data_IF_625917806250
#
_entry.id   IF_625917806250
#
_cell.length_a   1.000
_cell.length_b   1.000
_cell.length_c   1.000
_cell.angle_alpha   90.00
_cell.angle_beta   90.00
_cell.angle_gamma   90.00
#
_symmetry.space_group_name_H-M   'P 1'
#
loop_
_entity.id
_entity.type
_entity.pdbx_description
1 polymer ?
#
# COMPACT_ATOMS: atom_id res chain seq x y z
N UNK A 1 42.13 -10.61 3.53
CA UNK A 1 41.63 -11.13 4.97
C UNK A 1 40.70 -11.91 4.83
N UNK A 2 40.27 -13.07 4.78
CA UNK A 2 39.43 -14.21 4.39
C UNK A 2 37.68 -13.40 5.42
N UNK A 3 36.66 -13.96 4.50
CA UNK A 3 35.69 -13.53 5.37
C UNK A 3 34.86 -14.34 6.25
N UNK A 4 34.42 -14.26 7.43
CA UNK A 4 33.83 -14.87 8.19
C UNK A 4 32.35 -15.35 8.52
N UNK A 5 32.39 -16.46 7.61
CA UNK A 5 30.73 -17.40 7.74
C UNK A 5 30.80 -17.75 8.75
N UNK A 6 29.56 -17.54 9.92
CA UNK A 6 29.52 -18.37 11.32
C UNK A 6 28.26 -19.03 11.13
N UNK A 7 28.34 -19.89 10.23
CA UNK A 7 27.34 -21.05 10.84
C UNK A 7 26.92 -21.23 12.36
N UNK A 8 25.93 -20.82 13.01
CA UNK A 8 25.40 -21.26 14.24
C UNK A 8 24.39 -21.63 14.57
N UNK A 9 24.41 -23.44 14.74
CA UNK A 9 23.51 -24.19 14.42
C UNK A 9 23.21 -24.53 16.64
N UNK A 10 22.62 -23.89 17.06
CA UNK A 10 22.53 -24.75 18.44
C UNK A 10 20.95 -24.92 18.66
N UNK A 11 20.34 -26.21 18.64
CA UNK A 11 19.16 -26.61 19.04
C UNK A 11 19.05 -26.61 20.95
N UNK A 12 18.53 -25.92 21.76
CA UNK A 12 17.47 -27.19 22.99
C UNK A 12 16.42 -25.97 23.45
N UNK A 13 15.39 -26.50 22.97
CA UNK A 13 14.62 -27.08 24.43
C UNK A 13 13.53 -25.64 25.18
N UNK A 14 12.83 -25.80 25.06
CA UNK A 14 11.22 -25.65 25.63
C UNK A 14 10.68 -24.23 26.22
N UNK A 15 9.68 -23.86 25.04
CA UNK A 15 8.68 -23.03 25.62
C UNK A 15 7.41 -23.76 25.43
N UNK A 16 7.07 -24.43 26.38
CA UNK A 16 5.67 -25.26 26.11
C UNK A 16 4.50 -24.28 26.24
N UNK A 17 3.67 -24.13 24.69
CA UNK A 17 1.95 -23.70 24.65
C UNK A 17 2.30 -22.50 24.76
N UNK A 18 2.46 -22.22 23.70
CA UNK A 18 1.38 -21.10 22.48
C UNK A 18 1.14 -21.62 21.00
N UNK A 19 0.02 -22.79 21.19
CA UNK A 19 -0.59 -22.68 19.90
C UNK A 19 -1.03 -21.29 19.67
N UNK A 20 -0.12 -21.04 18.65
CA UNK A 20 -0.41 -19.61 17.82
C UNK A 20 -1.91 -20.50 16.74
N UNK A 21 -3.36 -20.12 17.64
CA UNK A 21 -4.76 -20.71 16.70
C UNK A 21 -4.15 -19.98 15.47
N UNK A 22 -4.48 -20.78 14.35
CA UNK A 22 -4.87 -20.70 12.63
C UNK A 22 -5.32 -19.00 12.64
N UNK A 23 -4.80 -17.80 12.48
CA UNK A 23 -5.16 -16.67 12.71
C UNK A 23 -6.19 -16.60 11.43
N UNK A 24 -7.81 -16.76 11.60
CA UNK A 24 -8.94 -16.09 11.21
C UNK A 24 -8.59 -14.54 10.60
N UNK A 25 -8.25 -14.63 9.26
CA UNK A 25 -8.52 -13.65 8.50
C UNK A 25 -10.57 -14.14 8.36
N UNK A 26 -11.18 -12.91 8.92
CA UNK A 26 -12.73 -13.00 8.90
C UNK A 26 -12.80 -13.45 7.30
N UNK A 27 -13.31 -14.60 7.13
CA UNK A 27 -13.55 -15.24 5.59
C UNK A 27 -14.76 -14.93 5.41
N UNK A 28 -15.17 -14.73 3.46
CA UNK A 28 -13.68 -15.17 2.59
C UNK A 28 -14.53 -13.53 1.55
N UNK A 29 -13.71 -12.96 0.84
CA UNK A 29 -13.77 -11.99 -0.10
C UNK A 29 -15.32 -11.44 -0.82
N UNK A 30 -15.41 -10.53 0.61
CA UNK A 30 -16.10 -9.42 -0.36
C UNK A 30 -16.29 -9.14 -0.73
N UNK A 31 -16.68 -9.55 -1.84
CA UNK A 31 -16.97 -9.08 -3.08
C UNK A 31 -18.04 -7.72 -3.15
N UNK A 32 -17.12 -6.32 -3.39
CA UNK A 32 -18.38 -5.42 -3.60
C UNK A 32 -18.41 -5.03 -5.10
N UNK A 33 -19.84 -4.37 -4.91
CA UNK A 33 -20.18 -4.56 -6.07
C UNK A 33 -19.94 -3.39 -7.23
N UNK A 34 -19.03 -3.01 -7.92
CA UNK A 34 -18.65 -1.92 -8.59
C UNK A 34 -18.97 -1.89 -9.77
N UNK A 35 -20.18 -1.53 -9.99
CA UNK A 35 -21.20 -1.31 -11.49
C UNK A 35 -21.49 -2.80 -11.78
N UNK A 36 -21.17 -3.42 -13.27
CA UNK A 36 -21.79 -4.59 -13.41
C UNK A 36 -20.92 -5.65 -13.11
N UNK A 37 -19.70 -5.62 -12.50
CA UNK A 37 -18.69 -6.81 -11.76
C UNK A 37 -18.10 -6.63 -10.25
N UNK A 38 -17.65 -7.86 -10.01
CA UNK A 38 -17.67 -7.81 -8.66
C UNK A 38 -16.30 -7.49 -8.11
N UNK A 39 -15.73 -6.93 -7.00
CA UNK A 39 -14.63 -6.53 -6.81
C UNK A 39 -14.45 -7.56 -5.74
N UNK A 40 -12.65 -8.26 -5.33
CA UNK A 40 -12.26 -8.62 -4.40
C UNK A 40 -11.94 -7.79 -3.35
N UNK A 41 -12.69 -7.37 -2.04
CA UNK A 41 -11.80 -6.78 -1.12
C UNK A 41 -11.46 -7.72 0.04
N UNK A 42 -10.46 -6.91 0.47
CA UNK A 42 -9.84 -7.92 1.83
C UNK A 42 -9.40 -6.94 2.62
N UNK A 43 -10.28 -7.07 3.89
CA UNK A 43 -10.46 -6.66 5.10
C UNK A 43 -9.70 -7.39 6.27
N UNK A 44 -8.93 -6.51 7.09
CA UNK A 44 -8.23 -6.72 8.80
C UNK A 44 -8.80 -5.79 9.66
N UNK A 45 -9.02 -6.98 10.58
CA UNK A 45 -9.74 -6.39 11.75
C UNK A 45 -9.01 -6.16 12.73
N UNK A 46 -9.05 -5.49 13.75
CA UNK A 46 -8.59 -4.43 14.31
C UNK A 46 -9.05 -4.47 15.79
N UNK A 47 -9.84 -4.93 15.81
CA UNK A 47 -10.56 -5.10 16.82
C UNK A 47 -10.67 -6.04 17.80
N UNK A 48 -10.54 -5.67 19.64
CA UNK A 48 -10.24 -6.56 20.27
C UNK A 48 -8.48 -6.65 20.54
N UNK A 49 -8.19 -6.12 19.47
CA UNK A 49 -5.88 -6.21 19.32
C UNK A 49 -5.87 -4.80 20.34
N UNK A 50 -4.75 -4.76 21.45
CA UNK A 50 -4.11 -3.87 22.48
C UNK A 50 -3.07 -3.18 21.62
N UNK A 51 -2.49 -3.79 20.82
CA UNK A 51 -1.44 -2.89 19.91
C UNK A 51 -1.76 -3.40 18.77
N UNK A 52 -2.43 -2.80 17.71
CA UNK A 52 -2.86 -3.35 16.40
C UNK A 52 -1.27 -2.61 15.53
N UNK A 53 -0.81 -3.82 15.00
CA UNK A 53 0.05 -3.72 14.21
C UNK A 53 0.27 -2.85 12.76
N UNK A 54 -0.44 -1.93 12.09
CA UNK A 54 -1.10 -1.69 11.22
C UNK A 54 0.22 -2.54 9.75
N UNK A 55 1.29 -2.68 9.63
CA UNK A 55 2.51 -3.10 8.82
C UNK A 55 1.95 -4.19 8.53
N UNK A 56 1.88 -5.42 9.43
CA UNK A 56 1.48 -6.56 9.99
C UNK A 56 -0.01 -6.77 9.20
N UNK A 57 -1.26 -5.59 9.33
CA UNK A 57 -1.94 -6.21 8.52
C UNK A 57 -2.03 -5.88 6.73
N UNK A 58 -1.32 -4.55 6.78
CA UNK A 58 -1.00 -4.08 5.27
C UNK A 58 0.26 -5.10 4.58
N UNK A 59 0.50 -5.95 5.29
CA UNK A 59 1.55 -7.54 4.77
C UNK A 59 0.89 -8.71 4.88
N UNK A 60 -0.43 -8.81 5.26
CA UNK A 60 -1.11 -10.17 5.70
C UNK A 60 -1.66 -9.57 4.18
N UNK A 61 -2.79 -8.68 3.99
CA UNK A 61 -3.63 -8.52 2.94
C UNK A 61 -2.72 -8.39 1.69
N UNK A 62 -1.76 -7.80 1.50
CA UNK A 62 -0.90 -7.96 0.15
C UNK A 62 -0.66 -9.09 0.19
N UNK A 63 0.19 -10.04 1.02
CA UNK A 63 0.38 -11.73 1.17
C UNK A 63 -0.65 -11.90 0.39
N UNK A 64 -2.04 -12.33 0.34
CA UNK A 64 -3.54 -12.50 -0.17
C UNK A 64 -3.49 -11.76 -1.80
N UNK A 65 -3.56 -10.85 -2.10
CA UNK A 65 -3.52 -9.79 -2.98
C UNK A 65 -2.08 -10.52 -4.03
N UNK A 66 -1.33 -10.28 -3.94
CA UNK A 66 -0.13 -11.27 -4.52
C UNK A 66 -0.37 -12.88 -4.77
N UNK A 67 -0.55 -13.46 -4.03
CA UNK A 67 -0.87 -15.12 -4.13
C UNK A 67 -1.91 -15.19 -5.35
N UNK A 68 -2.87 -14.40 -5.33
CA UNK A 68 -3.93 -14.42 -6.15
C UNK A 68 -3.49 -14.21 -8.08
N UNK A 69 -2.84 -12.76 -7.24
CA UNK A 69 -1.82 -11.90 -8.45
C UNK A 69 -1.12 -12.06 -8.60
N UNK A 70 0.10 -12.49 -9.21
CA UNK A 70 1.67 -12.00 -8.74
C UNK A 70 1.75 -10.68 -9.35
N UNK A 71 2.64 -9.93 -9.00
CA UNK A 71 3.05 -8.64 -9.36
C UNK A 71 4.32 -8.75 -10.33
N UNK A 72 4.54 -8.05 -11.60
CA UNK A 72 5.19 -8.11 -12.16
C UNK A 72 5.26 -6.34 -12.60
N UNK A 73 7.05 -6.17 -13.26
CA UNK A 73 7.17 -4.99 -13.67
C UNK A 73 6.88 -3.45 -13.07
N UNK A 74 6.13 -2.80 -13.65
CA UNK A 74 5.61 -1.59 -13.01
C UNK A 74 4.44 -1.62 -12.35
N UNK A 75 4.48 -1.33 -11.00
CA UNK A 75 3.14 -1.72 -10.35
C UNK A 75 2.98 -0.15 -9.63
N UNK A 76 1.56 0.17 -9.98
CA UNK A 76 1.06 1.44 -9.52
C UNK A 76 0.25 1.30 -7.94
N UNK A 77 0.95 2.12 -7.25
CA UNK A 77 -0.30 1.93 -5.73
C UNK A 77 -1.14 3.34 -6.28
N UNK A 78 -2.76 3.04 -6.01
CA UNK A 78 -3.47 4.19 -6.21
C UNK A 78 -3.48 4.63 -4.40
N UNK A 79 -3.44 5.95 -4.03
CA UNK A 79 -3.80 6.50 -2.69
C UNK A 79 -4.19 7.97 -2.85
N UNK A 80 -4.72 8.22 -2.12
CA UNK A 80 -5.37 9.51 -2.21
C UNK A 80 -4.72 10.15 -0.90
N UNK A 81 -3.53 11.25 -1.54
CA UNK A 81 -2.28 12.13 -1.21
C UNK A 81 -2.90 13.63 -0.24
N UNK A 82 -4.29 12.99 0.60
CA UNK A 82 -4.96 14.44 1.16
C UNK A 82 -5.16 15.15 0.92
N UNK A 83 -5.80 16.25 1.34
CA UNK A 83 -6.70 17.30 0.89
C UNK A 83 -6.32 18.12 1.84
N UNK A 84 -6.28 19.61 1.57
CA UNK A 84 -6.00 21.25 2.30
C UNK A 84 -6.62 21.20 3.07
N UNK A 85 -6.50 21.15 4.38
CA UNK A 85 -7.20 21.07 5.58
C UNK A 85 -7.43 19.71 6.35
N UNK A 86 -7.59 18.54 5.50
CA UNK A 86 -6.95 17.36 6.35
C UNK A 86 -6.14 17.19 6.66
N UNK A 87 -5.94 16.47 8.43
CA UNK A 87 -5.04 15.64 8.47
C UNK A 87 -5.45 14.84 9.12
N UNK A 88 -6.06 13.93 8.64
CA UNK A 88 -7.04 12.14 8.77
C UNK A 88 -6.06 11.31 7.61
N UNK A 89 -5.42 11.86 6.07
CA UNK A 89 -5.14 11.64 5.55
C UNK A 89 -4.18 9.87 6.01
N UNK A 90 -4.12 9.17 4.44
CA UNK A 90 -3.08 8.01 4.99
C UNK A 90 -1.72 8.46 5.60
N UNK A 91 -1.33 7.76 7.15
CA UNK A 91 -0.14 8.48 6.96
C UNK A 91 1.04 7.80 5.59
N UNK A 92 2.01 8.76 5.30
CA UNK A 92 3.03 8.44 4.27
C UNK A 92 3.71 6.89 4.69
N UNK A 93 3.88 6.89 5.84
CA UNK A 93 4.91 5.44 6.37
C UNK A 93 4.02 4.75 5.95
N UNK A 94 3.24 4.15 5.73
CA UNK A 94 2.61 3.18 5.37
C UNK A 94 2.25 2.56 3.92
N UNK A 95 2.32 3.99 3.52
CA UNK A 95 2.42 4.00 1.65
C UNK A 95 4.21 3.24 1.42
N UNK A 96 4.88 4.01 2.28
CA UNK A 96 6.08 3.45 2.23
C UNK A 96 6.43 2.09 2.26
N UNK A 97 5.77 1.40 3.32
CA UNK A 97 5.99 0.11 3.55
C UNK A 97 5.32 -1.32 2.42
N UNK A 98 4.18 -0.41 1.98
CA UNK A 98 3.58 -0.98 0.77
C UNK A 98 4.68 -0.72 -0.49
N UNK A 99 5.09 0.34 -0.86
CA UNK A 99 6.45 0.63 -1.56
C UNK A 99 7.30 -0.59 -1.54
N UNK A 100 7.82 -0.47 -0.88
CA UNK A 100 9.18 -1.33 -0.22
C UNK A 100 8.63 -3.04 -0.18
N UNK A 101 7.22 -3.21 0.10
CA UNK A 101 6.59 -4.68 -0.08
C UNK A 101 6.63 -4.96 -1.78
N UNK A 102 6.52 -4.30 -2.37
CA UNK A 102 6.56 -4.29 -3.83
C UNK A 102 7.86 -4.20 -4.72
N UNK A 103 8.84 -3.89 -4.21
CA UNK A 103 10.49 -3.66 -4.54
C UNK A 103 11.09 -4.65 -4.25
N UNK A 104 10.45 -5.39 -3.08
CA UNK A 104 11.15 -6.46 -2.88
C UNK A 104 10.89 -7.43 -3.43
N UNK A 105 9.70 -7.69 -4.39
CA UNK A 105 9.48 -8.75 -4.86
C UNK A 105 10.43 -8.09 -6.35
N UNK A 106 11.16 -7.17 -6.60
CA UNK A 106 11.42 -7.11 -7.80
C UNK A 106 10.87 -6.41 -9.10
N UNK A 107 9.43 -5.58 -8.30
CA UNK A 107 8.66 -4.91 -9.25
C UNK A 107 9.45 -3.13 -8.54
N UNK A 108 8.96 -2.42 -10.00
CA UNK A 108 8.75 -0.74 -10.31
C UNK A 108 8.00 -0.07 -9.40
N UNK A 109 7.88 0.22 -8.17
CA UNK A 109 6.81 0.76 -7.65
C UNK A 109 6.74 2.18 -8.17
N UNK A 110 5.05 3.05 -8.64
CA UNK A 110 4.81 4.24 -8.36
C UNK A 110 3.27 4.69 -7.78
N UNK A 111 3.41 5.22 -6.97
CA UNK A 111 2.95 6.23 -6.16
C UNK A 111 1.51 6.97 -7.40
N UNK A 112 0.31 7.02 -7.01
CA UNK A 112 -0.89 7.67 -8.12
C UNK A 112 -2.05 7.93 -7.45
N UNK A 113 -2.29 9.21 -8.11
CA UNK A 113 -3.77 9.42 -8.15
C UNK A 113 -4.44 10.21 -9.34
N UNK A 114 -5.15 10.40 -9.20
CA UNK A 114 -5.94 11.11 -10.32
C UNK A 114 -6.36 13.02 -9.43
N UNK A 115 -6.65 13.50 -10.44
CA UNK A 115 -7.41 15.00 -9.73
C UNK A 115 -8.86 14.98 -9.48
N UNK A 116 -9.26 15.82 -8.76
CA UNK A 116 -10.56 16.13 -8.64
C UNK A 116 -11.18 16.60 -9.97
N UNK A 117 -12.46 16.37 -9.75
CA UNK A 117 -13.45 17.53 -10.67
C UNK A 117 -13.74 18.78 -10.13
N UNK A 118 -13.84 19.05 -8.57
CA UNK A 118 -14.38 20.23 -7.99
C UNK A 118 -13.33 20.69 -7.90
N UNK A 119 -13.04 22.44 -7.41
CA UNK A 119 -12.70 23.63 -6.99
C UNK A 119 -11.34 23.28 -5.68
N UNK A 120 -10.10 23.22 -5.78
CA UNK A 120 -8.99 22.77 -4.96
C UNK A 120 -7.85 22.66 -5.35
N UNK A 121 -6.81 22.28 -4.47
CA UNK A 121 -5.55 21.89 -5.20
C UNK A 121 -5.46 20.80 -5.64
N UNK A 122 -6.71 20.07 -5.65
CA UNK A 122 -6.44 18.61 -6.21
C UNK A 122 -6.93 19.25 -7.87
N UNK A 123 -6.99 20.07 -8.23
CA UNK A 123 -7.87 20.58 -9.62
C UNK A 123 -6.98 20.25 -10.92
N UNK A 124 -5.60 20.24 -10.62
CA UNK A 124 -5.33 19.83 -11.66
C UNK A 124 -3.70 19.46 -10.94
N UNK A 125 -2.23 18.55 -11.44
CA UNK A 125 -1.29 17.84 -11.27
C UNK A 125 -0.60 18.42 -10.73
N UNK A 126 -0.20 20.07 -10.68
CA UNK A 126 0.63 20.80 -10.12
C UNK A 126 0.19 21.26 -8.76
N UNK A 127 -0.77 21.90 -8.66
CA UNK A 127 -0.99 22.12 -7.20
C UNK A 127 -1.33 21.24 -6.30
N UNK A 128 -1.73 19.35 -6.94
CA UNK A 128 -1.99 18.34 -6.22
C UNK A 128 -0.78 17.62 -5.86
N UNK A 129 0.52 17.56 -6.75
CA UNK A 129 2.05 17.22 -5.99
C UNK A 129 2.21 18.53 -5.03
N UNK A 130 1.95 19.53 -5.05
CA UNK A 130 2.86 20.47 -4.36
C UNK A 130 2.14 20.37 -2.60
N UNK A 131 1.13 19.70 -3.06
CA UNK A 131 -0.24 19.53 -1.72
C UNK A 131 0.06 18.02 -0.98
N UNK A 132 0.76 17.21 -2.18
CA UNK A 132 1.24 15.90 -1.82
C UNK A 132 2.45 15.89 -1.02
N UNK A 133 3.18 16.49 -1.46
CA UNK A 133 4.71 16.78 -0.89
C UNK A 133 4.64 17.74 0.46
N UNK A 134 3.65 18.72 0.73
CA UNK A 134 3.46 19.18 1.80
C UNK A 134 3.02 17.85 2.84
N UNK A 135 2.13 17.06 2.38
CA UNK A 135 1.59 16.10 3.72
C UNK A 135 2.81 14.71 3.61
N UNK A 136 3.90 14.97 3.07
CA UNK A 136 4.89 13.79 3.20
C UNK A 136 4.66 12.50 2.06
N UNK A 137 4.08 12.77 0.99
CA UNK A 137 3.83 12.46 -0.11
C UNK A 137 4.84 12.27 -1.32
N UNK A 138 5.87 12.38 -1.16
CA UNK A 138 7.28 12.82 -2.10
C UNK A 138 8.26 11.70 -2.23
N UNK A 139 8.74 11.63 -3.49
CA UNK A 139 10.01 10.65 -3.38
C UNK A 139 10.85 10.33 -2.50
N UNK A 140 11.74 11.63 -1.86
CA UNK A 140 12.01 11.40 -0.15
C UNK A 140 11.47 10.34 0.88
N UNK A 141 10.16 10.34 0.94
CA UNK A 141 9.34 10.26 1.98
C UNK A 141 9.07 8.44 1.36
N UNK A 142 8.70 8.36 0.63
CA UNK A 142 8.15 7.18 -0.01
C UNK A 142 9.42 6.26 -0.98
N UNK A 143 10.27 6.64 -1.53
CA UNK A 143 11.19 6.35 -2.16
C UNK A 143 10.66 5.76 -3.54
N UNK A 144 9.53 5.88 -3.98
CA UNK A 144 8.88 6.05 -5.47
C UNK A 144 8.36 7.28 -6.00
N UNK A 145 8.47 7.67 -7.15
CA UNK A 145 7.77 8.36 -8.28
C UNK A 145 6.07 8.37 -7.47
N UNK A 146 6.03 10.12 -7.83
CA UNK A 146 5.09 10.12 -7.56
C UNK A 146 4.26 11.16 -8.77
N UNK A 147 2.73 10.50 -9.07
CA UNK A 147 2.25 10.59 -10.04
C UNK A 147 1.22 11.05 -10.66
N UNK A 148 0.85 12.22 -11.26
CA UNK A 148 -0.81 12.46 -11.37
C UNK A 148 -1.36 11.82 -12.79
N UNK A 149 -1.96 11.04 -12.87
CA UNK A 149 -3.04 10.18 -13.61
C UNK A 149 -3.47 10.76 -15.00
N UNK A 150 -4.07 11.92 -14.72
CA UNK A 150 -4.79 11.89 -15.61
C UNK A 150 -4.02 13.37 -16.41
N UNK A 151 -2.98 13.68 -16.63
CA UNK A 151 -2.26 14.50 -16.62
C UNK A 151 -2.41 16.23 -16.04
N UNK A 152 -1.66 16.68 -16.53
CA UNK A 152 -1.28 18.59 -16.07
C UNK A 152 -2.57 19.34 -15.50
N UNK A 153 -3.83 18.97 -16.66
CA UNK A 153 -5.08 19.57 -16.29
C UNK A 153 -5.92 18.66 -16.14
N UNK A 154 -5.85 17.71 -15.47
CA UNK A 154 -6.81 16.72 -14.63
C UNK A 154 -7.94 16.19 -16.46
N UNK A 155 -7.44 16.53 -17.33
CA UNK A 155 -8.53 15.88 -17.93
C UNK A 155 -7.51 14.64 -19.00
N UNK A 156 -6.84 14.16 -19.07
CA UNK A 156 -6.13 13.22 -20.00
C UNK A 156 -6.80 11.80 -19.97
N UNK A 157 -7.11 11.04 -20.66
CA UNK A 157 -7.74 9.88 -20.21
C UNK A 157 -8.04 9.20 -21.72
N UNK A 158 -8.30 7.86 -22.13
CA UNK A 158 -8.37 7.05 -23.16
C UNK A 158 -10.00 6.32 -22.84
N UNK A 159 -10.84 5.97 -23.52
CA UNK A 159 -11.37 4.54 -23.49
C UNK A 159 -11.14 3.49 -23.70
N UNK A 160 -11.12 3.02 -22.81
CA UNK A 160 -10.41 1.46 -22.98
C UNK A 160 -11.94 0.84 -23.39
N UNK A 161 -11.65 -0.73 -24.28
CA UNK A 161 -12.69 -1.41 -24.77
C UNK A 161 -13.08 -2.80 -23.56
#
# INVERSE_FOLDING_TARGET
>A
MRPFARNVKTAKKGLRGFKLKPFEVASPNLLVRIGMSRAKVYFYNFKGRPMPRVEEAIEKLLDRVVEEEPLKGIVGIKVHMGEEGNVTHLRPEFVRYVVDYVRERGCEPVVFDTTSLYSGPRNNAVSYLNLAAKKGFNYASLGAPVVIGDGIKGASGFTVK
#
